data_IF_871269576199
#
_entry.id   IF_871269576199
#
_cell.length_a   1.000
_cell.length_b   1.000
_cell.length_c   1.000
_cell.angle_alpha   90.00
_cell.angle_beta   90.00
_cell.angle_gamma   90.00
#
_symmetry.space_group_name_H-M   'P 1'
#
loop_
_entity.id
_entity.type
_entity.pdbx_description
1 polymer ?
#
# COMPACT_ATOMS: atom_id res chain seq x y z
N UNK A 1 6.18 26.79 -33.84
CA UNK A 1 6.82 26.09 -32.95
C UNK A 1 5.54 26.27 -31.30
N UNK A 2 5.14 25.43 -31.69
CA UNK A 2 3.98 24.91 -30.96
C UNK A 2 4.44 24.22 -29.59
N UNK A 3 4.97 25.02 -28.29
CA UNK A 3 5.13 24.69 -26.70
C UNK A 3 4.11 23.59 -26.57
N UNK A 4 4.18 22.00 -26.51
CA UNK A 4 3.00 20.70 -25.55
C UNK A 4 2.82 21.12 -24.40
N UNK A 5 2.24 22.13 -23.83
CA UNK A 5 1.45 22.54 -22.09
C UNK A 5 1.77 21.25 -21.51
N UNK A 6 2.57 20.43 -21.33
CA UNK A 6 2.86 19.19 -20.20
C UNK A 6 0.98 19.52 -18.95
N UNK A 7 0.37 19.10 -19.20
CA UNK A 7 -0.48 18.59 -17.86
C UNK A 7 -0.38 18.12 -17.26
N UNK A 8 0.67 18.59 -16.07
CA UNK A 8 1.01 18.21 -15.00
C UNK A 8 -0.01 18.02 -14.15
N UNK A 9 -0.83 16.93 -14.33
CA UNK A 9 -1.81 16.14 -13.34
C UNK A 9 -0.98 16.11 -11.72
N UNK A 10 -0.54 16.71 -10.70
CA UNK A 10 -0.33 16.37 -10.25
C UNK A 10 -1.59 16.30 -9.38
N UNK A 11 -2.11 15.38 -9.32
CA UNK A 11 -3.63 15.30 -8.77
C UNK A 11 -3.16 15.65 -6.83
N UNK A 12 -3.31 16.54 -6.29
CA UNK A 12 -3.31 17.03 -5.12
C UNK A 12 -4.39 16.28 -4.48
N UNK A 13 -3.83 15.05 -4.42
CA UNK A 13 -4.52 14.24 -3.41
C UNK A 13 -5.06 14.75 -2.03
N UNK A 14 -6.13 15.20 -1.59
CA UNK A 14 -5.97 15.47 -0.08
C UNK A 14 -6.66 13.62 0.17
N UNK A 15 -6.88 13.23 -0.14
CA UNK A 15 -7.54 11.79 0.19
C UNK A 15 -6.76 10.72 0.68
N UNK A 16 -5.78 10.80 1.43
CA UNK A 16 -5.02 10.22 2.21
C UNK A 16 -3.80 10.93 2.99
N UNK A 17 -4.40 11.37 4.01
CA UNK A 17 -3.68 12.62 5.24
C UNK A 17 -4.65 11.86 6.76
N UNK A 18 -3.50 11.30 7.38
CA UNK A 18 -4.37 11.05 8.62
C UNK A 18 -3.95 12.09 9.75
N UNK A 19 -4.79 12.31 11.16
CA UNK A 19 -4.05 13.07 12.03
C UNK A 19 -4.42 11.99 13.00
N UNK A 20 -3.09 12.44 13.94
CA UNK A 20 -2.82 11.65 15.32
C UNK A 20 -3.09 13.04 16.35
N UNK A 21 -4.03 12.47 17.00
CA UNK A 21 -4.66 13.89 18.10
C UNK A 21 -2.90 13.75 19.20
N UNK A 22 -3.40 14.93 19.97
CA UNK A 22 -2.42 14.99 20.98
C UNK A 22 -2.78 13.84 22.21
N UNK A 23 -1.69 13.36 22.58
CA UNK A 23 -2.04 12.07 24.06
C UNK A 23 -3.04 10.92 23.49
N UNK A 24 -2.88 10.47 21.67
CA UNK A 24 -3.39 9.78 21.07
C UNK A 24 -2.25 8.66 20.88
N UNK A 25 -2.44 7.20 21.08
CA UNK A 25 -1.92 6.36 20.60
C UNK A 25 -1.91 5.60 19.63
N UNK A 26 -1.95 5.29 18.08
CA UNK A 26 -2.94 4.76 16.82
C UNK A 26 -2.04 3.68 16.94
N UNK A 27 -2.50 2.47 16.97
CA UNK A 27 -1.96 1.27 16.80
C UNK A 27 -2.00 1.50 14.79
N UNK A 28 -0.81 0.84 13.97
CA UNK A 28 -0.77 0.43 12.59
C UNK A 28 -0.12 -0.63 12.19
N UNK A 29 -0.84 -1.13 11.50
CA UNK A 29 -0.75 -2.94 10.92
C UNK A 29 -0.73 -2.43 9.26
N UNK A 30 0.48 -3.01 8.58
CA UNK A 30 0.64 -2.75 7.60
C UNK A 30 0.53 -4.04 6.87
N UNK A 31 -0.79 -4.03 5.85
CA UNK A 31 -1.37 -5.73 5.04
C UNK A 31 0.25 -5.78 4.26
N UNK A 32 -0.67 -6.42 2.69
CA UNK A 32 0.55 -7.24 1.84
C UNK A 32 1.03 -6.19 1.32
N UNK A 33 2.28 -6.34 0.68
CA UNK A 33 3.17 -5.29 0.23
C UNK A 33 4.18 -4.30 1.15
N UNK A 34 5.05 -3.73 1.20
CA UNK A 34 5.37 -2.43 1.97
C UNK A 34 4.94 -0.87 1.57
N UNK A 35 4.73 -0.11 2.34
CA UNK A 35 4.20 1.06 2.47
C UNK A 35 5.56 1.75 2.88
N UNK A 36 4.83 3.17 3.08
CA UNK A 36 5.93 4.47 3.04
C UNK A 36 5.12 5.18 4.05
N UNK A 37 5.44 5.66 5.30
CA UNK A 37 4.90 6.24 6.59
C UNK A 37 5.30 8.02 5.88
N UNK A 38 4.63 8.71 5.46
CA UNK A 38 5.70 9.88 5.56
C UNK A 38 4.82 10.94 6.47
N UNK A 39 5.44 11.42 6.99
CA UNK A 39 4.93 12.97 8.35
C UNK A 39 4.70 14.05 7.27
N UNK A 40 3.46 14.44 6.81
CA UNK A 40 3.06 16.08 5.91
C UNK A 40 3.11 17.40 7.44
N UNK A 41 2.62 16.48 8.42
CA UNK A 41 2.32 17.92 9.25
C UNK A 41 3.25 17.85 10.39
N UNK A 42 3.70 18.29 11.90
CA UNK A 42 4.23 18.22 13.25
C UNK A 42 5.24 17.32 13.37
N UNK A 43 5.26 16.34 14.24
CA UNK A 43 6.12 15.45 14.92
C UNK A 43 5.55 14.22 15.09
N UNK A 44 5.73 13.20 15.03
CA UNK A 44 5.21 11.31 15.25
C UNK A 44 6.42 10.87 15.76
N UNK A 45 6.07 10.29 17.08
CA UNK A 45 6.83 9.42 17.35
C UNK A 45 6.01 7.92 16.42
N UNK A 46 7.26 7.15 16.19
CA UNK A 46 7.03 5.51 15.96
C UNK A 46 7.55 4.75 16.70
N UNK A 47 7.24 3.53 17.19
CA UNK A 47 7.64 2.29 17.81
C UNK A 47 7.18 1.17 17.19
N UNK A 48 8.16 0.61 16.40
CA UNK A 48 8.48 -0.81 15.77
C UNK A 48 8.56 -1.50 16.91
N UNK A 49 7.42 -2.55 17.08
CA UNK A 49 7.84 -3.58 18.04
C UNK A 49 9.10 -4.35 17.54
N UNK A 50 10.07 -4.82 18.84
CA UNK A 50 10.55 -5.68 18.19
C UNK A 50 10.68 -7.29 18.14
N UNK A 51 11.27 -8.01 17.67
CA UNK A 51 11.20 -9.79 17.91
C UNK A 51 12.20 -9.99 19.02
N UNK A 52 11.81 -11.85 18.85
CA UNK A 52 13.20 -11.93 19.82
C UNK A 52 14.77 -12.19 19.25
N UNK A 53 15.02 -11.48 18.08
CA UNK A 53 16.18 -11.64 17.86
C UNK A 53 16.45 -9.96 17.81
N UNK A 54 15.58 -8.99 17.45
CA UNK A 54 15.78 -7.40 17.26
C UNK A 54 14.91 -7.01 18.27
N UNK A 55 15.69 -5.60 18.94
CA UNK A 55 14.80 -5.06 20.01
C UNK A 55 13.74 -4.02 19.47
N UNK A 56 12.99 -3.77 20.00
CA UNK A 56 12.14 -2.59 19.32
C UNK A 56 12.70 -1.04 19.22
N UNK A 57 12.51 -0.90 18.07
CA UNK A 57 12.98 0.40 17.62
C UNK A 57 12.06 1.67 17.69
N UNK A 58 12.59 2.79 18.22
CA UNK A 58 11.69 4.03 18.94
C UNK A 58 12.37 5.15 17.67
N UNK A 59 11.33 5.81 17.20
CA UNK A 59 12.11 7.04 15.95
C UNK A 59 10.95 8.41 16.41
N UNK A 60 11.67 9.40 16.68
CA UNK A 60 11.32 10.80 15.67
C UNK A 60 10.79 11.11 14.59
N UNK A 61 9.77 11.43 13.72
CA UNK A 61 9.44 11.79 12.68
C UNK A 61 8.87 12.89 12.56
N UNK A 62 9.75 14.03 11.48
CA UNK A 62 9.33 15.30 11.39
C UNK A 62 8.49 15.80 10.13
N UNK A 63 8.02 16.65 10.03
CA UNK A 63 7.82 17.20 8.73
C UNK A 63 8.49 16.90 7.48
N UNK A 64 8.09 16.00 6.51
CA UNK A 64 9.20 15.51 5.06
C UNK A 64 9.67 13.99 5.61
N UNK A 65 9.83 13.99 6.84
CA UNK A 65 10.81 12.26 6.74
C UNK A 65 10.08 11.44 6.42
N UNK A 66 10.28 10.06 6.04
CA UNK A 66 9.42 8.81 5.63
C UNK A 66 10.32 7.97 5.80
N UNK A 67 9.52 6.71 6.47
CA UNK A 67 10.19 5.05 6.99
C UNK A 67 9.25 4.60 5.90
N UNK A 68 10.40 3.54 5.56
CA UNK A 68 9.98 2.05 5.44
C UNK A 68 8.97 0.84 6.33
N UNK A 69 7.58 0.48 5.71
CA UNK A 69 7.46 -0.28 6.63
C UNK A 69 7.16 -1.37 5.87
N UNK A 70 7.66 -2.42 6.22
CA UNK A 70 7.47 -3.94 5.37
C UNK A 70 6.04 -4.24 5.55
N UNK A 71 5.87 -5.24 4.62
CA UNK A 71 4.53 -5.94 4.48
C UNK A 71 4.31 -6.53 6.11
N UNK A 72 3.57 -6.66 6.50
CA UNK A 72 2.92 -7.23 8.19
C UNK A 72 3.75 -6.22 9.16
N UNK A 73 4.82 -5.76 8.89
CA UNK A 73 4.76 -4.29 9.67
C UNK A 73 3.48 -4.35 10.64
N UNK A 74 4.03 -4.37 12.68
CA UNK A 74 3.17 -3.61 13.64
C UNK A 74 3.94 -2.27 13.69
N UNK A 75 3.10 -1.32 14.21
CA UNK A 75 3.77 -0.27 14.52
C UNK A 75 2.84 0.19 16.01
N UNK A 76 3.00 1.32 16.24
CA UNK A 76 2.18 2.40 17.04
C UNK A 76 3.17 3.72 16.90
N UNK A 77 2.12 4.64 16.55
CA UNK A 77 1.97 5.83 16.48
C UNK A 77 1.60 6.86 17.28
N UNK A 78 2.30 7.95 17.71
CA UNK A 78 2.28 9.27 19.15
C UNK A 78 2.71 10.15 18.47
N UNK A 79 1.55 11.32 18.34
CA UNK A 79 2.28 12.59 18.09
C UNK A 79 2.33 13.77 19.13
N UNK A 80 3.03 14.49 18.81
CA UNK A 80 3.63 15.82 19.38
C UNK A 80 3.63 17.09 19.00
N UNK A 81 2.77 17.72 19.54
CA UNK A 81 1.79 17.94 20.36
C UNK A 81 0.71 17.11 19.03
N UNK A 82 0.34 17.23 17.64
CA UNK A 82 -0.03 16.94 16.80
C UNK A 82 0.49 16.36 15.82
N UNK A 83 -0.06 15.58 14.79
CA UNK A 83 0.76 15.30 13.64
C UNK A 83 0.05 14.34 12.90
N UNK A 84 0.20 14.89 11.43
CA UNK A 84 -0.44 13.97 10.12
C UNK A 84 0.38 13.84 9.47
N UNK A 85 -0.01 12.52 8.69
CA UNK A 85 1.09 11.21 8.19
C UNK A 85 -0.21 10.95 7.28
N UNK A 86 0.58 10.46 5.72
CA UNK A 86 0.12 10.10 4.66
C UNK A 86 0.96 8.46 4.80
N UNK A 87 0.64 6.97 4.37
CA UNK A 87 1.06 6.20 4.18
C UNK A 87 0.74 5.53 2.53
N UNK A 88 1.93 6.00 1.75
CA UNK A 88 2.11 5.43 0.79
C UNK A 88 2.35 3.96 -0.22
N UNK A 89 1.77 4.07 -1.00
CA UNK A 89 1.80 2.85 -1.76
C UNK A 89 3.23 3.08 -2.82
N UNK A 90 4.08 2.33 -2.62
CA UNK A 90 5.72 2.66 -3.40
C UNK A 90 4.32 1.77 -4.66
N UNK A 91 4.79 1.94 -6.34
CA UNK A 91 5.07 1.57 -7.34
C UNK A 91 5.26 0.07 -7.64
N UNK A 92 6.16 -0.72 -6.84
CA UNK A 92 6.89 -1.40 -6.98
C UNK A 92 5.76 -2.77 -6.07
N UNK A 93 4.74 -2.04 -5.22
CA UNK A 93 4.21 -3.15 -4.29
C UNK A 93 3.08 -3.87 -5.17
N UNK A 94 2.80 -3.78 -6.04
CA UNK A 94 1.99 -4.64 -7.08
C UNK A 94 2.17 -5.68 -7.48
N UNK A 95 3.76 -5.78 -7.93
CA UNK A 95 4.38 -6.91 -9.06
C UNK A 95 4.37 -8.42 -8.52
N UNK A 96 3.45 -8.57 -7.16
CA UNK A 96 3.17 -9.93 -6.89
C UNK A 96 1.12 -10.27 -7.61
N UNK A 97 0.68 -9.52 -8.32
CA UNK A 97 -0.32 -9.85 -8.87
C UNK A 97 -0.45 -10.56 -10.81
N UNK A 98 -0.47 -12.04 -10.61
CA UNK A 98 -0.58 -12.42 -11.98
C UNK A 98 -1.50 -11.41 -12.40
N UNK A 99 -0.42 -11.32 -13.86
CA UNK A 99 -0.77 -10.30 -14.52
C UNK A 99 -2.42 -10.20 -15.00
N UNK A 100 -3.25 -9.21 -15.43
CA UNK A 100 -4.77 -8.92 -15.89
C UNK A 100 -4.52 -10.05 -17.17
N UNK A 101 -3.23 -9.66 -17.87
CA UNK A 101 -3.29 -10.45 -19.25
C UNK A 101 -3.45 -12.36 -19.00
N UNK A 102 -2.71 -12.69 -17.66
CA UNK A 102 -2.46 -14.03 -17.50
C UNK A 102 -4.20 -14.47 -17.00
N UNK A 103 -4.82 -13.56 -16.96
CA UNK A 103 -5.93 -14.00 -15.94
C UNK A 103 -7.10 -14.16 -17.85
N UNK A 104 -6.57 -12.92 -18.24
CA UNK A 104 -7.09 -13.18 -19.81
C UNK A 104 -6.85 -14.26 -20.62
N UNK A 105 -6.05 -14.79 -20.57
CA UNK A 105 -5.22 -15.91 -21.35
C UNK A 105 -5.94 -17.14 -20.48
N UNK A 106 -5.91 -17.06 -19.06
CA UNK A 106 -7.15 -18.47 -18.84
C UNK A 106 -8.21 -18.20 -18.84
N UNK A 107 -9.13 -17.21 -19.30
CA UNK A 107 -10.51 -17.13 -19.13
C UNK A 107 -10.54 -17.40 -21.01
N UNK A 108 -9.96 -17.39 -21.96
CA UNK A 108 -9.69 -17.58 -23.33
C UNK A 108 -9.32 -18.96 -23.28
N UNK A 109 -8.66 -20.25 -22.70
CA UNK A 109 -8.52 -21.50 -22.72
C UNK A 109 -9.70 -22.31 -21.82
N UNK A 110 -10.13 -21.80 -21.55
CA UNK A 110 -11.52 -22.70 -20.76
C UNK A 110 -12.84 -22.46 -21.72
N UNK A 111 -12.74 -21.63 -22.81
CA UNK A 111 -13.50 -21.00 -24.23
C UNK A 111 -13.19 -22.20 -25.09
N UNK A 112 -12.04 -22.63 -25.25
CA UNK A 112 -11.66 -23.41 -26.54
C UNK A 112 -12.20 -24.92 -25.97
N UNK A 113 -12.15 -25.20 -25.22
CA UNK A 113 -11.95 -26.58 -24.36
C UNK A 113 -13.89 -27.24 -24.29
N UNK A 114 -14.87 -26.45 -24.89
CA UNK A 114 -15.81 -26.84 -24.15
C UNK A 114 -16.40 -27.30 -25.69
N UNK A 115 -15.59 -28.34 -26.77
CA UNK A 115 -16.42 -29.08 -27.95
C UNK A 115 -15.69 -30.48 -28.08
N UNK A 116 -16.78 -31.49 -27.48
CA UNK A 116 -16.96 -32.71 -28.15
C UNK A 116 -17.63 -33.45 -27.44
N UNK A 117 -18.77 -34.50 -27.22
CA UNK A 117 -19.52 -34.52 -28.60
C UNK A 117 -20.64 -35.17 -27.67
N UNK A 118 -22.16 -35.39 -28.46
CA UNK A 118 -23.28 -36.00 -28.11
C UNK A 118 -23.02 -37.22 -29.26
N UNK A 119 -23.47 -38.72 -28.41
CA UNK A 119 -24.17 -39.65 -29.12
C UNK A 119 -25.10 -40.98 -28.14
N UNK A 120 -26.56 -40.82 -28.80
CA UNK A 120 -27.49 -41.64 -28.54
C UNK A 120 -27.20 -42.99 -28.80
N UNK A 121 -27.40 -44.06 -28.27
CA UNK A 121 -27.86 -45.14 -28.61
C UNK A 121 -28.83 -46.07 -27.86
N UNK A 122 -30.15 -45.81 -28.63
CA UNK A 122 -30.88 -46.83 -28.55
C UNK A 122 -30.50 -48.19 -29.24
N UNK A 123 -31.60 -48.62 -27.84
CA UNK A 123 -32.10 -50.20 -28.53
C UNK A 123 -32.82 -50.54 -27.14
#
# INVERSE_FOLDING_TARGET
MASPMVMSNFQQSEAASWTVAPGEARPLEIGPGSRWLRVTEGRLWLTVPGTADEPAQDVWLERGDSVALPAGAQAVLEAWPSAQFQLLVPPDACKRGKSLAQRFSEQLSSRLGASSSPALHAA
#
